data_IF_160103431042
#
_entry.id   IF_160103431042
#
_cell.length_a   1.000
_cell.length_b   1.000
_cell.length_c   1.000
_cell.angle_alpha   90.00
_cell.angle_beta   90.00
_cell.angle_gamma   90.00
#
_symmetry.space_group_name_H-M   'P 1'
#
loop_
_entity.id
_entity.type
_entity.pdbx_description
1 polymer ?
#
# COMPACT_ATOMS: atom_id res chain seq x y z
N UNK A 1 0.16 7.04 15.66
CA UNK A 1 -0.45 6.01 16.69
C UNK A 1 -1.58 5.48 16.58
N UNK A 2 -1.36 3.57 16.18
CA UNK A 2 -2.21 3.25 15.97
C UNK A 2 -3.05 3.06 17.21
N UNK A 3 -4.15 3.31 17.78
CA UNK A 3 -4.85 2.95 18.86
C UNK A 3 -5.66 2.02 18.81
N UNK A 4 -5.07 0.75 19.42
CA UNK A 4 -6.06 -0.56 19.37
C UNK A 4 -7.10 -0.27 20.54
N UNK A 5 -7.66 -0.11 20.07
CA UNK A 5 -9.05 -0.18 21.13
C UNK A 5 -9.24 -1.62 21.57
N UNK A 6 -8.81 -2.56 21.32
CA UNK A 6 -8.55 -3.79 22.15
C UNK A 6 -7.40 -4.20 22.86
N UNK A 7 -6.69 -4.51 23.54
CA UNK A 7 -5.38 -4.86 23.93
C UNK A 7 -5.33 -6.36 23.87
N UNK A 8 -6.04 -7.13 23.72
CA UNK A 8 -5.90 -8.63 23.46
C UNK A 8 -5.89 -8.88 21.73
N UNK A 9 -6.65 -8.14 20.59
CA UNK A 9 -6.38 -8.48 19.64
C UNK A 9 -5.08 -8.50 19.37
N UNK A 10 -4.41 -7.15 20.22
CA UNK A 10 -3.01 -7.30 19.82
C UNK A 10 -1.83 -8.61 20.24
N UNK A 11 -2.01 -9.45 21.40
CA UNK A 11 -1.83 -10.29 21.91
C UNK A 11 -2.00 -11.43 20.73
N UNK A 12 -3.18 -11.64 20.05
CA UNK A 12 -3.47 -13.04 19.02
C UNK A 12 -2.94 -12.22 17.30
N UNK A 13 -2.79 -11.44 17.49
CA UNK A 13 -2.26 -10.73 15.88
C UNK A 13 -0.26 -10.53 15.77
N UNK A 14 -0.03 -11.07 17.36
CA UNK A 14 1.79 -10.38 17.17
C UNK A 14 2.35 -10.85 16.15
N UNK A 15 1.94 -12.32 15.50
CA UNK A 15 3.16 -12.96 14.34
C UNK A 15 2.51 -12.60 13.29
N UNK A 16 1.94 -12.37 12.82
CA UNK A 16 1.34 -11.53 11.87
C UNK A 16 1.81 -10.24 11.80
N UNK A 17 1.53 -8.99 12.99
CA UNK A 17 2.29 -8.05 13.17
C UNK A 17 3.97 -7.73 12.40
N UNK A 18 4.52 -8.86 13.46
CA UNK A 18 6.26 -8.81 13.53
C UNK A 18 6.22 -9.57 11.93
N UNK A 19 5.31 -10.05 11.13
CA UNK A 19 6.21 -10.62 9.65
C UNK A 19 6.19 -9.46 8.88
N UNK A 20 4.58 -8.64 9.24
CA UNK A 20 4.34 -7.52 8.31
C UNK A 20 5.73 -6.68 8.23
N UNK A 21 5.69 -6.77 9.69
CA UNK A 21 6.69 -5.16 10.17
C UNK A 21 8.02 -5.69 9.30
N UNK A 22 8.67 -6.85 9.15
CA UNK A 22 9.74 -7.26 8.65
C UNK A 22 9.68 -6.86 7.41
N UNK A 23 9.07 -7.68 6.63
CA UNK A 23 8.59 -7.12 4.99
C UNK A 23 8.61 -5.64 4.62
N UNK A 24 7.93 -4.83 5.26
CA UNK A 24 7.29 -3.18 5.44
C UNK A 24 9.30 -2.78 5.37
N UNK A 25 9.94 -2.95 6.57
CA UNK A 25 10.98 -2.23 6.68
C UNK A 25 12.11 -3.03 5.60
N UNK A 26 12.31 -4.71 5.28
CA UNK A 26 12.92 -4.86 4.11
C UNK A 26 12.54 -4.37 2.94
N UNK A 27 11.36 -3.84 2.46
CA UNK A 27 11.07 -3.19 0.97
C UNK A 27 11.32 -1.81 1.48
N UNK A 28 11.21 -1.23 2.44
CA UNK A 28 12.03 0.37 3.12
C UNK A 28 13.26 0.63 2.41
N UNK A 29 13.98 -0.47 2.93
CA UNK A 29 15.67 -0.48 3.10
C UNK A 29 15.93 -0.78 1.31
N UNK A 30 15.15 -1.24 0.93
CA UNK A 30 15.40 -1.67 -0.31
C UNK A 30 14.88 -0.48 -1.72
N UNK A 31 13.98 0.63 -0.98
CA UNK A 31 13.77 1.32 -2.04
C UNK A 31 14.99 2.61 -1.53
N UNK A 32 15.47 2.73 0.01
CA UNK A 32 15.88 3.23 -0.19
C UNK A 32 17.43 3.14 -0.88
N UNK A 33 17.90 2.11 -1.26
CA UNK A 33 18.91 1.97 -1.42
C UNK A 33 19.44 1.62 -3.37
N UNK A 34 17.69 1.69 -3.42
CA UNK A 34 17.72 1.86 -4.83
C UNK A 34 18.74 2.68 -6.01
N UNK A 35 18.91 3.48 -5.84
CA UNK A 35 19.91 4.29 -5.90
C UNK A 35 21.02 4.59 -5.28
N UNK A 36 22.14 5.48 -5.80
CA UNK A 36 23.18 5.63 -5.49
C UNK A 36 23.34 7.17 -4.24
N UNK A 37 22.31 7.36 -3.74
CA UNK A 37 22.63 8.51 -3.19
C UNK A 37 21.08 8.64 -1.99
N UNK A 38 21.53 8.42 -1.06
CA UNK A 38 20.77 8.52 0.29
C UNK A 38 21.18 9.54 0.83
N UNK A 39 19.45 10.06 0.90
CA UNK A 39 19.45 11.78 1.88
C UNK A 39 18.76 11.65 2.88
N UNK A 40 19.18 12.40 3.89
CA UNK A 40 18.59 12.78 5.39
C UNK A 40 17.42 12.30 5.75
N UNK A 41 15.97 12.91 4.68
CA UNK A 41 15.04 12.37 4.56
C UNK A 41 14.69 11.01 4.45
N UNK A 42 15.17 10.27 3.94
CA UNK A 42 15.19 8.66 3.67
C UNK A 42 15.43 8.42 5.25
N UNK A 43 16.19 8.48 5.92
CA UNK A 43 17.15 8.44 7.45
C UNK A 43 15.98 8.81 8.32
N UNK A 44 15.14 9.96 8.21
CA UNK A 44 14.08 10.23 8.74
C UNK A 44 13.12 9.68 8.95
N UNK A 45 12.85 9.05 8.08
CA UNK A 45 11.80 8.13 7.83
C UNK A 45 12.07 6.99 8.00
N UNK A 46 12.97 6.49 7.79
CA UNK A 46 13.31 4.90 8.44
C UNK A 46 13.32 5.10 10.23
N UNK A 47 13.99 6.31 10.56
CA UNK A 47 13.78 6.71 11.91
C UNK A 47 12.30 6.70 12.68
N UNK A 48 11.41 6.88 11.48
CA UNK A 48 10.01 7.10 12.10
C UNK A 48 9.02 6.07 12.15
N UNK A 49 9.21 5.27 10.72
CA UNK A 49 9.16 3.74 11.04
C UNK A 49 9.61 2.90 12.29
N UNK A 50 10.77 3.09 12.35
CA UNK A 50 11.15 2.19 13.57
C UNK A 50 10.56 2.64 14.95
N UNK A 51 10.01 4.09 15.22
CA UNK A 51 9.54 4.59 16.20
C UNK A 51 8.27 3.82 16.40
N UNK A 52 7.53 3.99 14.84
CA UNK A 52 6.15 3.47 15.24
C UNK A 52 5.72 2.08 15.16
N UNK A 53 6.79 1.03 15.00
CA UNK A 53 7.05 -0.04 15.28
C UNK A 53 7.54 -0.71 16.59
N UNK A 54 7.51 0.47 17.51
CA UNK A 54 8.48 0.23 18.87
C UNK A 54 8.08 -0.92 19.90
N UNK A 55 6.66 -1.07 19.57
CA UNK A 55 5.79 -1.99 20.53
C UNK A 55 6.25 -3.16 20.24
N UNK A 56 6.93 -3.37 19.06
CA UNK A 56 7.83 -4.94 18.41
C UNK A 56 9.26 -5.13 19.13
N UNK A 57 9.72 -4.04 19.90
CA UNK A 57 11.11 -4.30 20.26
C UNK A 57 11.40 -4.99 21.37
N UNK A 58 10.71 -5.81 22.15
CA UNK A 58 10.55 -6.96 23.08
C UNK A 58 11.15 -8.63 22.07
N UNK A 59 10.35 -8.28 20.86
CA UNK A 59 10.27 -9.69 19.85
C UNK A 59 12.07 -9.52 19.22
N UNK A 60 12.40 -10.79 18.91
CA UNK A 60 13.63 -11.19 18.27
C UNK A 60 12.91 -11.10 17.04
N UNK A 61 13.60 -10.53 15.85
CA UNK A 61 14.81 -9.93 15.77
C UNK A 61 14.81 -7.90 15.81
N UNK A 62 13.74 -7.53 16.40
CA UNK A 62 13.31 -6.40 16.27
C UNK A 62 13.94 -5.20 16.99
N UNK A 63 14.59 -6.30 18.29
CA UNK A 63 15.73 -5.61 19.56
C UNK A 63 16.55 -4.55 18.62
N UNK A 64 17.19 -5.77 17.97
CA UNK A 64 18.70 -5.57 16.85
C UNK A 64 18.27 -4.58 15.97
N UNK A 65 17.36 -4.50 15.22
CA UNK A 65 16.77 -4.06 14.18
C UNK A 65 16.62 -2.48 14.28
N UNK A 66 15.95 -1.90 15.76
CA UNK A 66 16.04 -0.75 16.27
C UNK A 66 16.88 -0.27 16.55
N UNK A 67 17.92 -1.00 17.10
CA UNK A 67 19.16 -0.49 17.73
C UNK A 67 19.95 -0.21 16.76
N UNK A 68 20.02 -0.88 15.49
CA UNK A 68 21.00 -0.76 14.27
C UNK A 68 20.40 0.53 13.42
N UNK A 69 19.27 0.56 13.57
CA UNK A 69 18.06 2.01 12.38
C UNK A 69 18.91 2.72 13.50
N UNK A 70 18.56 3.10 14.75
CA UNK A 70 18.87 4.25 15.44
C UNK A 70 20.61 4.46 15.31
N UNK A 71 21.48 3.68 15.34
CA UNK A 71 22.53 4.01 15.40
C UNK A 71 23.29 4.74 13.80
N UNK A 72 22.50 3.98 12.29
CA UNK A 72 22.84 4.13 11.05
C UNK A 72 22.15 5.30 10.97
N UNK A 73 21.15 5.99 11.03
CA UNK A 73 20.34 7.40 10.93
C UNK A 73 20.83 8.12 11.96
N UNK A 74 21.16 8.45 13.31
CA UNK A 74 21.84 9.69 14.34
C UNK A 74 22.71 9.72 13.82
N UNK A 75 23.94 9.04 13.60
CA UNK A 75 25.30 9.58 12.73
C UNK A 75 25.03 10.44 11.68
N UNK A 76 24.45 11.33 11.04
CA UNK A 76 24.26 11.98 9.31
C UNK A 76 23.73 10.76 8.51
N UNK A 77 24.25 10.91 7.50
CA UNK A 77 23.72 10.36 6.47
C UNK A 77 24.95 9.39 6.43
N UNK A 78 24.52 8.37 5.99
CA UNK A 78 25.20 6.97 6.35
C UNK A 78 25.97 6.29 5.40
N UNK A 79 27.43 5.65 5.17
CA UNK A 79 27.37 5.17 3.28
C UNK A 79 26.38 4.37 3.09
N UNK A 80 25.93 3.91 2.23
CA UNK A 80 25.33 2.89 1.29
C UNK A 80 25.39 1.33 1.48
N UNK A 81 26.84 0.68 1.79
CA UNK A 81 27.12 -0.21 2.12
C UNK A 81 26.35 -0.64 3.93
N UNK A 82 26.38 0.63 4.49
CA UNK A 82 25.70 0.44 6.12
C UNK A 82 24.23 -0.21 5.97
N UNK A 83 23.60 0.71 4.93
CA UNK A 83 22.24 0.52 5.03
C UNK A 83 22.20 -1.00 3.99
N UNK A 84 22.94 -1.45 3.22
CA UNK A 84 22.68 -2.77 2.64
C UNK A 84 23.12 -3.59 3.61
N UNK A 85 24.30 -3.83 4.42
CA UNK A 85 23.95 -4.53 5.54
C UNK A 85 23.09 -4.35 6.51
N UNK A 86 22.12 -4.02 6.74
CA UNK A 86 20.83 -3.22 7.49
C UNK A 86 19.72 -4.31 6.81
N UNK A 87 20.03 -4.39 5.50
CA UNK A 87 18.94 -5.32 4.57
C UNK A 87 19.55 -6.52 3.91
N UNK A 88 20.62 -6.79 4.29
CA UNK A 88 20.95 -8.41 4.21
C UNK A 88 20.82 -8.37 5.79
N UNK A 89 21.21 -8.14 6.51
CA UNK A 89 20.42 -8.54 7.89
C UNK A 89 19.11 -9.05 7.98
N UNK A 90 18.21 -8.10 7.14
CA UNK A 90 16.23 -8.71 7.58
C UNK A 90 16.53 -9.76 6.48
N UNK A 91 17.32 -9.89 4.79
CA UNK A 91 16.91 -11.37 4.30
C UNK A 91 17.25 -12.53 4.88
N UNK A 92 18.54 -12.21 6.26
CA UNK A 92 18.79 -13.64 6.91
C UNK A 92 17.75 -13.82 8.27
N UNK A 93 16.95 -13.31 8.74
CA UNK A 93 15.57 -13.19 9.67
C UNK A 93 14.68 -13.85 8.86
N UNK A 94 14.51 -13.86 7.97
CA UNK A 94 13.39 -13.77 6.62
C UNK A 94 13.07 -15.48 7.09
N UNK A 95 14.35 -16.38 6.92
CA UNK A 95 13.85 -17.84 7.27
C UNK A 95 12.90 -18.69 8.34
N UNK A 96 13.10 -17.54 9.73
CA UNK A 96 12.25 -17.99 10.77
C UNK A 96 11.08 -17.58 10.67
N UNK A 97 10.38 -16.22 9.49
CA UNK A 97 8.78 -15.69 9.63
C UNK A 97 8.22 -16.88 8.67
N UNK A 98 7.57 -18.02 9.33
CA UNK A 98 6.34 -18.30 7.96
C UNK A 98 4.94 -18.15 8.94
N UNK A 99 4.11 -17.28 8.48
CA UNK A 99 3.09 -16.69 9.14
C UNK A 99 2.25 -16.54 7.57
N UNK A 100 2.45 -15.85 6.99
CA UNK A 100 2.45 -15.83 5.26
C UNK A 100 2.66 -16.79 4.29
N UNK A 101 1.51 -16.75 3.02
CA UNK A 101 1.61 -16.64 1.87
C UNK A 101 2.79 -16.34 1.24
N UNK A 102 4.22 -17.06 0.24
CA UNK A 102 5.12 -15.83 -0.45
C UNK A 102 4.48 -14.87 -1.57
N UNK A 103 2.94 -14.97 -1.75
CA UNK A 103 2.27 -13.95 -2.59
C UNK A 103 2.14 -12.97 -1.30
N UNK A 104 1.52 -12.85 0.21
CA UNK A 104 1.26 -11.73 0.64
C UNK A 104 2.98 -11.65 1.24
N UNK A 105 3.66 -12.11 1.70
CA UNK A 105 5.08 -11.81 1.71
C UNK A 105 5.35 -10.92 0.60
N UNK A 106 5.78 -10.83 -0.37
CA UNK A 106 6.13 -9.90 -1.58
C UNK A 106 5.56 -9.09 -1.75
N UNK A 107 4.05 -8.97 -1.83
CA UNK A 107 3.34 -7.68 -1.76
C UNK A 107 3.58 -6.36 -0.75
N UNK A 108 3.67 -7.53 0.63
CA UNK A 108 4.27 -6.83 1.45
C UNK A 108 5.68 -5.68 1.45
N UNK A 109 6.74 -6.81 0.63
CA UNK A 109 7.58 -6.26 0.60
C UNK A 109 7.52 -4.88 -0.52
N UNK A 110 7.00 -5.13 -1.60
CA UNK A 110 6.46 -3.97 -2.49
C UNK A 110 6.14 -2.73 -2.32
N UNK A 111 5.35 -2.41 -0.77
CA UNK A 111 4.73 -1.77 -0.46
C UNK A 111 6.02 -0.96 0.51
N UNK A 112 7.18 -2.11 1.27
CA UNK A 112 7.71 -1.49 1.81
C UNK A 112 8.82 -0.83 0.59
N UNK A 113 9.09 -1.49 -0.92
CA UNK A 113 9.91 -0.86 -1.85
C UNK A 113 8.80 0.52 -2.13
N UNK A 114 7.71 0.75 -2.55
CA UNK A 114 7.24 2.14 -2.61
C UNK A 114 6.94 3.42 -1.09
N UNK A 115 7.32 2.88 -0.01
CA UNK A 115 7.80 3.32 1.08
C UNK A 115 9.66 4.15 0.87
N UNK A 116 10.14 3.26 0.65
CA UNK A 116 12.14 3.87 0.48
C UNK A 116 11.80 4.58 -0.35
N UNK A 117 11.09 4.27 -1.92
CA UNK A 117 11.46 5.47 -3.41
C UNK A 117 10.38 6.56 -2.84
N UNK A 118 9.64 6.68 -1.66
CA UNK A 118 9.23 8.13 -1.51
C UNK A 118 9.40 8.84 -0.44
N UNK A 119 10.89 8.18 0.27
CA UNK A 119 10.81 8.83 1.57
C UNK A 119 11.68 10.06 1.30
N UNK A 120 12.15 10.58 0.15
CA UNK A 120 12.93 11.62 0.34
C UNK A 120 11.68 12.79 -0.80
N UNK A 121 10.79 12.10 -1.20
CA UNK A 121 9.97 12.80 -1.96
C UNK A 121 10.43 12.87 -3.41
N UNK A 122 11.41 12.46 -3.89
CA UNK A 122 11.63 12.75 -5.12
C UNK A 122 11.93 11.11 -5.91
N UNK A 123 10.98 11.00 -6.68
CA UNK A 123 10.96 9.35 -7.11
C UNK A 123 12.19 9.39 -8.71
N UNK A 124 13.45 8.97 -8.25
CA UNK A 124 13.76 8.94 -9.58
C UNK A 124 14.37 8.26 -10.63
N UNK A 125 15.37 8.20 -11.85
CA UNK A 125 15.15 7.19 -13.11
C UNK A 125 15.84 6.21 -12.13
N UNK A 126 16.65 6.15 -11.56
CA UNK A 126 17.42 4.70 -10.60
C UNK A 126 16.21 3.91 -10.34
N UNK A 127 15.88 4.64 -9.01
CA UNK A 127 15.16 3.64 -8.48
C UNK A 127 13.70 3.19 -9.19
N UNK A 128 13.37 3.85 -10.48
CA UNK A 128 12.13 3.70 -11.54
C UNK A 128 12.79 2.24 -11.94
N UNK A 129 14.09 2.40 -12.60
CA UNK A 129 14.79 1.28 -12.79
C UNK A 129 14.73 0.07 -12.37
N UNK A 130 15.01 0.21 -11.00
CA UNK A 130 15.31 -1.00 -9.73
C UNK A 130 13.95 -1.35 -9.43
N UNK A 131 12.81 -0.38 -9.62
CA UNK A 131 11.20 -0.98 -9.01
C UNK A 131 10.98 -1.79 -10.32
N UNK A 132 11.72 -1.64 -11.69
CA UNK A 132 11.23 -2.40 -12.89
C UNK A 132 11.92 -3.94 -12.99
N UNK A 133 13.28 -3.74 -12.32
CA UNK A 133 14.03 -4.74 -11.78
C UNK A 133 13.60 -6.00 -11.00
N UNK A 134 13.03 -5.21 -9.96
CA UNK A 134 12.26 -6.19 -8.76
C UNK A 134 11.15 -7.08 -9.33
N UNK A 135 10.19 -5.75 -10.41
CA UNK A 135 9.34 -6.30 -11.00
C UNK A 135 9.41 -7.45 -11.76
N UNK A 136 10.49 -7.38 -12.71
CA UNK A 136 10.45 -8.30 -13.57
C UNK A 136 10.96 -9.35 -12.48
N UNK A 137 11.70 -9.87 -11.61
CA UNK A 137 12.02 -10.77 -11.00
C UNK A 137 11.22 -11.62 -10.10
N UNK A 138 9.25 -11.05 -9.74
CA UNK A 138 8.43 -11.11 -8.84
C UNK A 138 7.58 -11.44 -9.65
N UNK A 139 7.89 -12.33 -11.22
CA UNK A 139 6.44 -12.49 -11.89
C UNK A 139 5.81 -13.26 -11.38
N UNK A 140 5.53 -13.99 -10.52
CA UNK A 140 4.79 -14.99 -9.93
C UNK A 140 3.46 -14.02 -9.26
N UNK A 141 3.72 -12.74 -8.86
CA UNK A 141 2.99 -11.81 -8.16
C UNK A 141 1.95 -11.40 -9.55
N UNK A 142 2.03 -11.83 -10.86
CA UNK A 142 0.85 -11.43 -12.40
C UNK A 142 -0.09 -12.03 -11.87
N UNK A 143 -1.24 -10.72 -11.82
CA UNK A 143 -2.60 -11.24 -11.38
C UNK A 143 -3.10 -10.88 -10.61
N UNK A 144 -2.07 -10.26 -9.41
CA UNK A 144 -2.58 -9.51 -7.84
C UNK A 144 -2.28 -7.93 -7.84
N UNK A 145 -3.12 -7.51 -7.45
CA UNK A 145 -2.98 -5.92 -7.65
C UNK A 145 -2.36 -5.85 -6.25
N UNK A 146 -1.99 -4.66 -6.17
CA UNK A 146 -1.06 -3.76 -7.28
C UNK A 146 -0.47 -3.86 -8.14
N UNK A 147 0.19 -5.33 -8.18
CA UNK A 147 1.36 -5.72 -8.97
C UNK A 147 1.21 -5.46 -10.56
N UNK A 148 0.26 -5.95 -10.88
CA UNK A 148 -0.60 -5.81 -12.26
C UNK A 148 -0.20 -4.35 -12.87
N UNK A 149 -0.91 -3.63 -12.06
CA UNK A 149 -0.97 -2.33 -12.30
C UNK A 149 -0.06 -1.20 -12.28
N UNK A 150 1.14 -1.83 -11.34
CA UNK A 150 2.00 -0.76 -11.29
C UNK A 150 3.10 -1.75 -12.22
N UNK A 151 3.61 -2.94 -12.48
CA UNK A 151 4.17 -3.68 -13.43
C UNK A 151 3.71 -2.85 -15.29
N UNK A 152 2.42 -3.15 -15.57
CA UNK A 152 1.86 -2.48 -16.81
C UNK A 152 2.31 -0.62 -17.06
N UNK A 153 1.87 0.13 -15.46
CA UNK A 153 2.86 1.16 -15.66
C UNK A 153 3.94 1.29 -15.54
N UNK A 154 4.99 0.62 -15.25
CA UNK A 154 6.18 0.67 -14.68
C UNK A 154 7.02 0.35 -16.43
N UNK A 155 6.58 -0.75 -16.76
CA UNK A 155 6.76 -1.25 -18.28
C UNK A 155 6.36 0.17 -19.24
N UNK A 156 5.46 0.45 -19.05
CA UNK A 156 4.31 1.94 -20.04
C UNK A 156 5.78 3.04 -19.82
N UNK A 157 6.32 2.99 -18.88
CA UNK A 157 7.19 4.45 -18.59
C UNK A 157 8.50 4.30 -18.93
N UNK A 158 9.20 3.45 -18.73
CA UNK A 158 10.51 2.06 -19.00
C UNK A 158 10.82 1.92 -20.84
N UNK A 159 9.48 1.52 -21.57
CA UNK A 159 9.46 1.07 -22.82
C UNK A 159 10.50 1.93 -23.82
N UNK A 160 10.27 3.03 -23.78
CA UNK A 160 10.78 4.30 -24.60
C UNK A 160 12.40 4.64 -24.18
N UNK A 161 12.68 4.05 -23.02
CA UNK A 161 13.62 4.93 -22.10
C UNK A 161 14.10 6.24 -21.86
N UNK A 162 12.65 6.94 -21.78
CA UNK A 162 12.79 8.55 -21.73
C UNK A 162 12.04 8.74 -20.51
N UNK A 163 12.24 8.70 -19.57
CA UNK A 163 11.34 8.86 -18.35
C UNK A 163 11.02 10.82 -18.63
N UNK A 164 9.88 10.90 -18.36
CA UNK A 164 9.53 12.80 -18.42
C UNK A 164 8.67 12.54 -16.84
N UNK A 165 8.59 14.05 -17.04
CA UNK A 165 7.94 14.65 -15.48
C UNK A 165 6.47 14.54 -15.29
N UNK A 166 5.62 13.99 -16.19
CA UNK A 166 4.56 13.81 -16.30
C UNK A 166 4.16 11.90 -15.84
N UNK A 167 5.13 11.50 -16.54
CA UNK A 167 5.52 10.34 -16.43
C UNK A 167 5.71 9.54 -15.11
N UNK A 168 6.77 10.36 -14.09
CA UNK A 168 7.20 10.44 -13.05
C UNK A 168 6.02 10.93 -11.73
N UNK A 169 5.76 11.44 -12.26
CA UNK A 169 4.36 11.96 -11.87
C UNK A 169 2.94 11.13 -11.45
N UNK A 170 2.82 10.39 -12.46
CA UNK A 170 1.73 9.65 -12.61
C UNK A 170 1.98 8.21 -11.84
N UNK A 171 3.49 7.91 -11.93
CA UNK A 171 3.74 6.84 -11.46
C UNK A 171 4.10 7.34 -9.76
N UNK A 172 4.39 8.37 -9.12
CA UNK A 172 4.22 9.26 -7.98
C UNK A 172 2.87 9.12 -7.63
N UNK A 173 2.22 9.39 -7.82
CA UNK A 173 0.96 9.55 -7.61
C UNK A 173 0.15 8.76 -7.83
N UNK A 174 0.39 6.81 -8.30
CA UNK A 174 -0.04 5.71 -8.38
C UNK A 174 0.68 5.28 -6.85
N UNK A 175 1.99 5.45 -6.64
CA UNK A 175 2.60 4.60 -5.66
C UNK A 175 1.98 5.44 -4.21
N UNK A 176 1.91 6.87 -4.48
CA UNK A 176 1.15 7.52 -2.79
C UNK A 176 -0.23 6.55 -1.98
N UNK A 177 -0.53 6.00 -3.32
CA UNK A 177 -1.94 5.69 -2.69
C UNK A 177 -1.58 4.40 -1.87
N UNK A 178 -0.50 3.80 -1.83
CA UNK A 178 0.34 2.42 -0.87
C UNK A 178 0.58 2.89 0.71
N UNK A 179 1.24 4.08 0.65
CA UNK A 179 2.01 4.65 1.48
C UNK A 179 1.80 5.58 2.52
N UNK A 180 1.98 5.57 3.47
CA UNK A 180 1.70 6.39 4.74
C UNK A 180 3.08 7.00 5.22
N UNK A 181 3.43 8.01 4.64
CA UNK A 181 4.44 8.75 4.89
C UNK A 181 4.41 9.77 6.12
N UNK A 182 5.53 8.85 7.00
CA UNK A 182 5.58 9.92 8.40
C UNK A 182 6.23 10.77 8.08
N UNK A 183 6.67 11.20 7.90
CA UNK A 183 7.07 12.90 7.55
C UNK A 183 6.63 13.88 6.54
N UNK A 184 5.90 15.26 7.14
CA UNK A 184 4.69 15.76 7.22
C UNK A 184 4.97 16.62 5.77
N UNK A 185 6.38 16.96 5.73
CA UNK A 185 6.82 17.98 5.05
C UNK A 185 7.22 17.11 3.51
N UNK A 186 7.99 15.86 3.26
CA UNK A 186 7.46 14.90 2.34
C UNK A 186 6.45 14.95 1.98
N UNK A 187 5.72 14.62 2.70
CA UNK A 187 3.88 14.09 2.78
C UNK A 187 3.45 14.89 1.63
N UNK A 188 3.21 16.58 2.43
CA UNK A 188 2.83 17.52 2.12
C UNK A 188 3.62 17.90 0.76
N UNK A 189 4.97 17.35 0.00
CA UNK A 189 5.23 18.46 -1.25
C UNK A 189 4.61 16.88 -2.19
N UNK A 190 4.55 15.47 -2.03
CA UNK A 190 4.17 14.80 -2.84
C UNK A 190 2.76 15.37 -3.66
N UNK A 191 1.53 15.85 -1.94
CA UNK A 191 0.57 16.07 -2.20
C UNK A 191 0.51 17.58 -3.36
N UNK A 192 1.53 17.62 -3.36
CA UNK A 192 1.46 19.63 -4.41
C UNK A 192 1.59 19.24 -5.81
N UNK A 193 2.52 17.77 -5.55
CA UNK A 193 3.37 17.35 -7.20
C UNK A 193 2.49 16.59 -7.72
N UNK A 194 1.69 16.14 -7.01
CA UNK A 194 0.35 15.35 -7.87
C UNK A 194 -1.27 15.79 -7.65
N UNK A 195 -1.33 16.85 -7.29
CA UNK A 195 -2.63 17.18 -7.07
C UNK A 195 -3.29 17.38 -8.09
N UNK A 196 -2.81 17.70 -9.68
CA UNK A 196 -3.49 17.68 -10.79
C UNK A 196 -3.49 15.83 -11.45
N UNK A 197 -2.98 15.10 -10.93
CA UNK A 197 -2.87 13.54 -11.54
C UNK A 197 -3.88 13.03 -10.89
N UNK A 198 -5.46 12.93 -12.02
CA UNK A 198 -6.18 11.92 -11.88
C UNK A 198 -5.81 10.38 -12.52
N UNK A 199 -5.31 9.56 -11.12
CA UNK A 199 -5.16 8.28 -11.02
C UNK A 199 -6.34 7.38 -11.11
N UNK A 200 -6.63 6.25 -12.23
CA UNK A 200 -8.16 5.65 -12.45
C UNK A 200 -7.54 4.78 -11.26
N UNK A 201 -6.96 4.69 -10.40
CA UNK A 201 -6.99 3.60 -9.62
C UNK A 201 -7.90 3.04 -8.81
N UNK A 202 -8.62 1.82 -9.28
CA UNK A 202 -9.65 0.87 -8.64
C UNK A 202 -11.07 1.26 -9.14
N UNK A 203 -11.28 2.68 -8.24
CA UNK A 203 -12.42 3.30 -8.11
C UNK A 203 -13.05 4.05 -9.80
N UNK A 204 -13.95 3.48 -10.13
CA UNK A 204 -14.52 4.53 -11.40
C UNK A 204 -14.31 6.34 -11.20
N UNK A 205 -13.74 6.89 -11.65
CA UNK A 205 -13.53 8.21 -11.22
C UNK A 205 -15.41 8.99 -12.15
N UNK A 206 -16.07 9.53 -10.66
CA UNK A 206 -17.12 9.93 -11.01
C UNK A 206 -18.33 9.22 -11.84
N UNK A 207 -18.11 7.91 -10.94
CA UNK A 207 -18.96 7.02 -11.96
C UNK A 207 -20.40 7.33 -12.00
N UNK A 208 -21.18 7.54 -12.81
CA UNK A 208 -22.74 7.53 -12.98
C UNK A 208 -22.70 6.58 -12.39
N UNK A 209 -23.51 6.74 -10.91
CA UNK A 209 -24.26 5.86 -10.17
C UNK A 209 -25.82 5.17 -10.36
N UNK A 210 -25.92 4.16 -10.72
CA UNK A 210 -27.42 3.95 -10.73
C UNK A 210 -27.67 2.83 -10.37
N UNK A 211 -28.25 2.87 -9.06
CA UNK A 211 -29.27 2.77 -8.18
C UNK A 211 -30.78 1.46 -8.27
N UNK A 212 -31.15 1.68 -8.98
CA UNK A 212 -32.14 1.12 -8.83
C UNK A 212 -32.22 -0.13 -9.84
N UNK A 213 -32.50 -1.47 -9.38
CA UNK A 213 -32.42 -2.60 -9.43
C UNK A 213 -30.98 -3.11 -9.29
N UNK A 214 -30.07 -2.52 -8.87
CA UNK A 214 -28.66 -2.78 -9.02
C UNK A 214 -28.12 -3.03 -7.89
N UNK A 215 -27.58 -4.19 -7.82
CA UNK A 215 -26.88 -5.01 -6.73
C UNK A 215 -25.45 -3.98 -5.84
N UNK A 216 -25.38 -3.78 -4.58
CA UNK A 216 -24.06 -3.07 -4.03
C UNK A 216 -23.48 -3.98 -2.49
N UNK A 217 -22.08 -4.50 -3.07
CA UNK A 217 -21.35 -4.77 -1.68
C UNK A 217 -20.71 -3.76 -1.06
N UNK A 218 -20.69 -3.73 0.26
CA UNK A 218 -19.85 -2.67 1.16
C UNK A 218 -19.03 -3.68 1.48
N UNK A 219 -17.09 -3.06 1.72
CA UNK A 219 -16.35 -3.36 1.86
C UNK A 219 -15.40 -2.43 2.98
N UNK A 220 -14.95 -2.78 3.87
CA UNK A 220 -14.10 -1.43 4.58
C UNK A 220 -14.78 -1.05 5.53
N UNK A 221 -14.77 -0.26 6.39
CA UNK A 221 -15.28 0.86 7.67
C UNK A 221 -15.42 2.29 6.69
N UNK A 222 -16.63 2.86 7.23
CA UNK A 222 -17.33 3.98 6.11
C UNK A 222 -16.56 5.26 7.01
N UNK A 223 -16.26 6.02 6.31
CA UNK A 223 -15.54 7.19 7.42
C UNK A 223 -16.97 8.54 7.79
N UNK A 224 -18.13 8.18 6.29
CA UNK A 224 -19.18 9.26 6.74
C UNK A 224 -20.51 8.54 7.32
N UNK A 225 -20.26 7.67 7.64
CA UNK A 225 -21.36 6.81 8.31
C UNK A 225 -21.72 5.46 9.28
N UNK A 226 -22.73 5.15 8.87
CA UNK A 226 -22.47 4.00 9.18
C UNK A 226 -22.74 2.55 8.26
N UNK A 227 -22.64 1.35 8.42
CA UNK A 227 -23.15 0.34 7.23
C UNK A 227 -24.27 0.40 7.12
N UNK A 228 -25.37 0.23 8.01
CA UNK A 228 -26.48 0.04 8.32
C UNK A 228 -27.56 1.31 7.29
N UNK A 229 -27.02 2.62 7.45
CA UNK A 229 -27.57 3.68 7.28
C UNK A 229 -27.11 3.84 5.85
N UNK A 230 -26.40 3.38 5.23
CA UNK A 230 -25.54 3.52 4.11
C UNK A 230 -26.49 2.66 2.72
N UNK A 231 -26.55 1.02 3.47
CA UNK A 231 -27.67 0.19 3.18
C UNK A 231 -29.04 0.59 2.86
N UNK A 232 -29.62 1.19 3.71
CA UNK A 232 -30.86 1.72 3.75
C UNK A 232 -31.04 2.55 2.97
N UNK A 233 -30.00 3.81 2.78
CA UNK A 233 -30.12 4.59 1.72
C UNK A 233 -30.18 4.36 0.09
N UNK A 234 -29.23 3.08 0.02
CA UNK A 234 -28.92 2.32 -1.34
C UNK A 234 -30.32 1.58 -1.57
N UNK A 235 -31.45 1.25 -0.30
CA UNK A 235 -32.64 0.77 -0.23
C UNK A 235 -33.76 1.64 -0.71
N UNK A 236 -33.52 2.66 -0.05
CA UNK A 236 -34.60 4.20 -0.38
C UNK A 236 -34.42 4.48 -2.11
N UNK A 237 -33.58 4.43 -2.63
CA UNK A 237 -33.20 4.83 -3.76
C UNK A 237 -33.52 3.29 -4.76
N UNK A 238 -33.96 2.52 -4.73
CA UNK A 238 -33.75 1.24 -5.69
C UNK A 238 -32.93 -0.09 -5.31
N UNK A 239 -31.99 0.46 -5.04
CA UNK A 239 -30.87 -0.52 -5.39
C UNK A 239 -31.08 -1.52 -4.07
N UNK A 240 -30.14 -2.87 -4.53
CA UNK A 240 -30.26 -4.22 -3.48
C UNK A 240 -28.62 -4.40 -2.72
N UNK A 241 -28.70 -4.00 -1.10
CA UNK A 241 -27.72 -4.11 -0.43
C UNK A 241 -27.40 -5.49 -0.35
N UNK A 242 -25.85 -6.04 -0.65
CA UNK A 242 -25.66 -7.53 -0.47
C UNK A 242 -24.44 -7.45 0.27
N UNK A 243 -24.73 -8.84 1.12
CA UNK A 243 -23.26 -8.95 1.97
C UNK A 243 -22.14 -10.01 1.65
N UNK A 244 -21.98 -10.42 0.56
CA UNK A 244 -21.30 -11.00 -0.20
C UNK A 244 -21.27 -10.52 -1.97
N UNK A 245 -19.92 -10.93 -2.36
CA UNK A 245 -19.69 -10.54 -3.86
C UNK A 245 -20.53 -11.55 -4.78
N UNK A 246 -20.71 -11.54 -5.42
CA UNK A 246 -20.92 -12.83 -6.50
C UNK A 246 -21.02 -12.45 -7.55
N UNK A 247 -21.35 -13.32 -8.86
CA UNK A 247 -21.18 -12.25 -10.60
C UNK A 247 -22.84 -11.65 -10.77
N UNK A 248 -23.11 -11.53 -9.70
CA UNK A 248 -24.32 -10.45 -9.77
C UNK A 248 -24.14 -9.28 -8.93
N UNK A 249 -23.14 -9.18 -8.81
CA UNK A 249 -22.85 -7.94 -8.12
C UNK A 249 -22.08 -6.74 -9.19
N UNK A 250 -23.29 -5.67 -9.23
CA UNK A 250 -22.64 -4.39 -9.61
C UNK A 250 -21.99 -3.60 -9.10
N UNK A 251 -22.21 -3.58 -8.06
CA UNK A 251 -21.42 -2.00 -7.56
C UNK A 251 -20.48 -2.89 -6.76
N UNK A 252 -19.23 -2.74 -5.92
CA UNK A 252 -18.47 -2.81 -4.77
C UNK A 252 -17.88 -1.51 -3.97
N UNK A 253 -18.68 -1.19 -2.98
CA UNK A 253 -18.48 -0.02 -2.23
C UNK A 253 -17.63 0.38 -1.54
N UNK A 254 -16.33 0.58 -1.64
CA UNK A 254 -14.75 1.01 -0.66
C UNK A 254 -15.11 2.09 0.54
N UNK A 255 -15.16 1.73 1.70
CA UNK A 255 -15.00 2.69 2.82
C UNK A 255 -13.62 2.50 3.51
N UNK A 256 -13.51 4.31 3.87
CA UNK A 256 -12.18 4.37 4.10
C UNK A 256 -11.23 3.30 5.11
N UNK A 257 -10.13 3.50 5.42
CA UNK A 257 -9.52 2.28 5.74
C UNK A 257 -8.13 3.39 7.21
N UNK A 258 -8.84 3.59 7.74
CA UNK A 258 -8.32 4.69 8.93
C UNK A 258 -7.65 3.34 9.83
N UNK A 259 -6.96 2.25 9.39
CA UNK A 259 -6.69 1.15 10.11
C UNK A 259 -5.30 0.79 9.81
N UNK A 260 -4.08 0.80 10.41
CA UNK A 260 -2.76 0.23 9.88
C UNK A 260 -2.20 -0.79 9.85
N UNK A 261 -3.77 -1.77 10.50
CA UNK A 261 -3.36 -3.60 9.84
C UNK A 261 -3.76 -3.66 8.00
N UNK A 262 -3.99 -2.62 7.57
CA UNK A 262 -4.64 -2.46 6.44
C UNK A 262 -3.60 -2.53 5.05
N UNK A 263 -2.57 -1.67 5.59
CA UNK A 263 -1.77 -1.45 4.23
C UNK A 263 -1.61 -2.05 3.26
N UNK A 264 -1.16 -3.38 3.66
CA UNK A 264 -1.45 -4.95 2.95
C UNK A 264 -1.41 -5.76 3.38
N UNK A 265 -2.66 -6.40 3.52
CA UNK A 265 -3.12 -7.58 3.93
C UNK A 265 -4.23 -7.76 2.51
N UNK A 266 -3.54 -7.70 1.61
CA UNK A 266 -4.71 -8.51 0.11
C UNK A 266 -5.75 -7.80 0.40
N UNK A 267 -6.12 -6.55 -0.39
CA UNK A 267 -7.53 -5.85 -0.63
C UNK A 267 -8.90 -7.08 0.01
N UNK A 268 -9.00 -6.52 1.16
CA UNK A 268 -9.74 -7.77 1.79
C UNK A 268 -10.70 -8.49 1.12
N UNK A 269 -10.68 -9.94 0.96
CA UNK A 269 -11.45 -11.18 -0.26
C UNK A 269 -12.27 -10.60 -0.83
N UNK A 270 -13.37 -9.61 -0.35
CA UNK A 270 -14.25 -9.07 -1.96
C UNK A 270 -13.53 -8.27 -2.64
N UNK A 271 -12.64 -7.56 -2.50
CA UNK A 271 -12.13 -6.51 -3.75
C UNK A 271 -11.24 -7.60 -4.17
N UNK A 272 -10.08 -9.00 -4.04
CA UNK A 272 -9.45 -9.46 -4.99
C UNK A 272 -10.84 -10.32 -5.50
N UNK A 273 -11.79 -11.13 -4.86
CA UNK A 273 -12.72 -11.58 -5.37
C UNK A 273 -13.98 -10.15 -7.01
N UNK A 274 -13.66 -9.26 -6.69
CA UNK A 274 -14.22 -8.41 -7.71
C UNK A 274 -13.33 -7.85 -8.46
N UNK A 275 -11.88 -8.14 -8.33
CA UNK A 275 -10.86 -8.09 -9.67
C UNK A 275 -10.93 -9.31 -10.22
N UNK A 276 -10.85 -10.43 -10.16
CA UNK A 276 -10.90 -11.88 -10.59
C UNK A 276 -12.15 -11.92 -11.49
N UNK A 277 -13.47 -11.21 -10.69
CA UNK A 277 -14.46 -10.67 -11.92
C UNK A 277 -14.51 -10.45 -13.00
N UNK A 278 -13.61 -9.26 -12.59
CA UNK A 278 -13.75 -8.34 -14.17
C UNK A 278 -12.69 -9.30 -15.11
N UNK A 279 -11.83 -9.67 -14.13
CA UNK A 279 -10.86 -10.51 -15.51
C UNK A 279 -11.87 -11.73 -15.71
N UNK A 280 -12.36 -12.58 -15.43
CA UNK A 280 -13.66 -13.23 -15.84
C UNK A 280 -14.26 -12.72 -16.87
N UNK A 281 -14.39 -11.81 -17.31
CA UNK A 281 -15.28 -10.31 -18.36
C UNK A 281 -16.43 -10.02 -17.45
N UNK A 282 -16.90 -10.21 -16.31
CA UNK A 282 -17.92 -9.63 -15.16
C UNK A 282 -17.43 -7.72 -14.97
N UNK A 283 -18.88 -7.17 -15.46
CA UNK A 283 -19.08 -5.83 -15.20
C UNK A 283 -18.81 -5.35 -13.64
N UNK A 284 -18.14 -5.32 -12.52
CA UNK A 284 -18.03 -4.71 -11.19
C UNK A 284 -17.95 -3.49 -11.47
N UNK A 285 -18.25 -2.51 -10.89
CA UNK A 285 -18.07 -1.53 -10.97
C UNK A 285 -17.46 -1.14 -9.31
N UNK A 286 -15.69 -1.09 -9.08
CA UNK A 286 -15.27 -0.60 -7.48
C UNK A 286 -15.81 0.87 -7.57
N UNK A 287 -16.26 1.44 -6.14
CA UNK A 287 -16.61 3.11 -6.16
C UNK A 287 -15.87 3.47 -4.12
N UNK A 288 -16.05 4.48 -4.33
CA UNK A 288 -15.32 4.83 -3.07
C UNK A 288 -16.39 5.41 -2.25
N UNK A 289 -16.61 4.98 -1.07
CA UNK A 289 -17.84 5.53 -0.37
C UNK A 289 -18.02 7.00 -0.48
N UNK A 290 -17.08 8.07 -0.77
CA UNK A 290 -17.36 9.05 -1.13
C UNK A 290 -18.21 9.45 -2.34
N UNK A 291 -18.23 9.00 -3.39
CA UNK A 291 -19.06 8.98 -4.66
C UNK A 291 -20.41 7.98 -4.56
N UNK A 292 -20.39 7.43 -3.42
CA UNK A 292 -21.98 6.80 -3.45
C UNK A 292 -22.40 7.53 -2.30
N UNK A 293 -22.23 8.35 -1.18
CA UNK A 293 -22.23 9.55 -0.77
C UNK A 293 -22.76 10.62 -1.06
N UNK A 294 -22.41 11.29 -2.02
CA UNK A 294 -22.82 12.13 -3.13
C UNK A 294 -23.83 12.40 -4.43
N UNK A 295 -23.62 10.32 -4.37
CA UNK A 295 -25.00 10.42 -5.31
C UNK A 295 -26.18 9.44 -5.03
N UNK A 296 -26.36 9.81 -3.11
CA UNK A 296 -27.48 9.19 -2.29
C UNK A 296 -28.37 10.80 -2.56
#
# INVERSE_FOLDING_TARGET
>A
MTHFDNPDLQVFTTKSRADKAMNSLKGLLLGIISDDIISAREMEELRLWAKDHYDLVNRNPFREFMLLIENTASNGIPAKEAVEDLYWLCQKYEHDSIYYNGITSDLQLLQGIFHGILADGILNDDEIFKLHEWLSDNEHLNSYYPYDEIRSLVLSIVADKIIDEEERAVLTAFIKQFVELKNSDTAAQIERDTADINISGICAVDPEIVFENKTFCITGILSRGNRSELQRAIQDKGGIPVNTISKKTDYLIIGDTHNACWSYSCYGRKVEKSLDLRKSGHTIVMVHEFDIFDAI
#
